data_IF_411833500124
#
_entry.id   IF_411833500124
#
_cell.length_a   1.000
_cell.length_b   1.000
_cell.length_c   1.000
_cell.angle_alpha   90.00
_cell.angle_beta   90.00
_cell.angle_gamma   90.00
#
_symmetry.space_group_name_H-M   'P 1'
#
loop_
_entity.id
_entity.type
_entity.pdbx_description
1 polymer ?
#
# COMPACT_ATOMS: atom_id res chain seq x y z
N UNK A 1 -22.48 12.25 -67.83
CA UNK A 1 -21.77 11.09 -67.43
C UNK A 1 -21.12 10.75 -66.34
N UNK A 2 -19.51 11.68 -66.87
CA UNK A 2 -18.42 11.90 -66.09
C UNK A 2 -18.74 12.87 -65.05
N UNK A 3 -19.56 13.62 -64.87
CA UNK A 3 -20.01 14.54 -63.43
C UNK A 3 -20.88 13.57 -62.51
N UNK A 4 -21.66 13.03 -62.85
CA UNK A 4 -22.97 11.78 -62.03
C UNK A 4 -22.03 10.89 -61.25
N UNK A 5 -20.81 10.31 -62.22
CA UNK A 5 -19.86 9.34 -61.42
C UNK A 5 -18.39 10.11 -60.38
N UNK A 6 -18.24 11.48 -60.47
CA UNK A 6 -17.49 12.17 -59.60
C UNK A 6 -18.65 12.52 -58.76
N UNK A 7 -19.43 13.00 -58.63
CA UNK A 7 -20.65 13.28 -57.35
C UNK A 7 -20.39 12.18 -56.20
N UNK A 8 -21.25 10.99 -57.14
CA UNK A 8 -21.30 9.89 -56.28
C UNK A 8 -20.03 9.33 -55.73
N UNK A 9 -18.49 9.26 -56.65
CA UNK A 9 -17.41 9.11 -55.37
C UNK A 9 -17.14 10.18 -54.61
N UNK A 10 -17.53 11.27 -54.37
CA UNK A 10 -17.66 12.38 -53.79
C UNK A 10 -18.69 11.75 -52.22
N UNK A 11 -20.05 11.66 -53.07
CA UNK A 11 -20.44 11.12 -51.62
C UNK A 11 -20.61 10.10 -50.92
N UNK A 12 -19.84 8.63 -51.72
CA UNK A 12 -19.13 7.80 -51.06
C UNK A 12 -17.82 8.16 -49.84
N UNK A 13 -17.06 8.63 -50.67
CA UNK A 13 -15.97 9.45 -49.13
C UNK A 13 -16.34 9.84 -48.52
N UNK A 14 -17.46 10.92 -48.23
CA UNK A 14 -17.96 11.57 -47.51
C UNK A 14 -18.70 10.69 -46.39
N UNK A 15 -19.34 9.36 -47.29
CA UNK A 15 -20.26 8.68 -45.92
C UNK A 15 -18.91 7.53 -45.41
N UNK A 16 -17.72 7.36 -45.88
CA UNK A 16 -16.89 6.34 -45.21
C UNK A 16 -15.92 7.56 -44.34
N UNK A 17 -15.93 8.80 -44.42
CA UNK A 17 -15.31 9.83 -43.29
C UNK A 17 -15.98 9.76 -42.12
N UNK A 18 -17.76 9.89 -42.45
CA UNK A 18 -18.24 9.95 -41.28
C UNK A 18 -18.60 8.48 -40.78
N UNK A 19 -18.32 7.78 -41.01
CA UNK A 19 -18.31 6.41 -40.35
C UNK A 19 -16.93 5.75 -40.13
N UNK A 20 -15.80 6.52 -40.28
CA UNK A 20 -14.95 6.20 -39.36
C UNK A 20 -14.70 7.48 -38.45
N UNK A 21 -15.34 8.42 -38.45
CA UNK A 21 -15.15 9.43 -37.41
C UNK A 21 -16.29 9.24 -36.44
N UNK A 22 -17.49 8.69 -37.12
CA UNK A 22 -18.46 7.82 -35.88
C UNK A 22 -18.27 6.61 -34.89
N UNK A 23 -17.06 6.04 -35.62
CA UNK A 23 -16.57 4.68 -34.88
C UNK A 23 -15.37 5.04 -33.93
N UNK A 24 -14.32 6.27 -34.77
CA UNK A 24 -13.68 6.53 -33.65
C UNK A 24 -14.48 7.71 -32.19
N UNK A 25 -15.34 7.74 -32.34
CA UNK A 25 -16.26 8.62 -31.45
C UNK A 25 -16.61 7.26 -30.30
N UNK A 26 -17.38 6.35 -31.02
CA UNK A 26 -18.13 5.31 -29.80
C UNK A 26 -16.69 4.61 -29.26
N UNK A 27 -15.70 4.88 -29.86
CA UNK A 27 -14.02 4.14 -29.55
C UNK A 27 -13.55 4.68 -28.25
N UNK A 28 -13.72 6.04 -28.52
CA UNK A 28 -13.52 7.35 -27.49
C UNK A 28 -14.17 7.10 -26.18
N UNK A 29 -15.52 7.04 -26.17
CA UNK A 29 -16.71 7.04 -25.42
C UNK A 29 -17.09 5.62 -24.75
N UNK A 30 -16.16 4.43 -25.15
CA UNK A 30 -16.26 3.18 -24.54
C UNK A 30 -14.72 3.08 -23.71
N UNK A 31 -13.68 3.71 -24.19
CA UNK A 31 -12.18 3.93 -23.52
C UNK A 31 -12.95 4.73 -21.87
N UNK A 32 -13.63 5.70 -22.19
CA UNK A 32 -14.09 6.52 -21.43
C UNK A 32 -14.49 5.85 -19.77
N UNK A 33 -15.60 5.17 -20.44
CA UNK A 33 -16.74 4.42 -19.75
C UNK A 33 -15.90 3.29 -18.86
N UNK A 34 -14.74 2.62 -19.24
CA UNK A 34 -13.60 1.83 -19.02
C UNK A 34 -12.62 1.96 -18.12
N UNK A 35 -12.05 3.06 -18.47
CA UNK A 35 -11.25 3.92 -17.38
C UNK A 35 -12.33 4.60 -15.89
N UNK A 36 -13.91 4.94 -16.04
CA UNK A 36 -14.36 4.89 -14.85
C UNK A 36 -14.71 3.41 -13.98
N UNK A 37 -14.89 3.06 -14.91
CA UNK A 37 -14.86 1.33 -14.06
C UNK A 37 -13.61 1.12 -13.43
N UNK A 38 -12.48 1.06 -14.28
CA UNK A 38 -11.07 0.87 -13.32
C UNK A 38 -10.98 1.84 -12.29
N UNK A 39 -11.48 2.79 -12.14
CA UNK A 39 -11.38 4.06 -10.62
C UNK A 39 -12.03 3.26 -9.94
N UNK A 40 -13.53 2.69 -10.17
CA UNK A 40 -14.43 2.29 -9.32
C UNK A 40 -13.63 1.18 -8.92
N UNK A 41 -12.97 0.22 -9.35
CA UNK A 41 -12.76 -0.86 -9.26
C UNK A 41 -11.50 -1.14 -8.62
N UNK A 42 -10.50 -0.11 -8.56
CA UNK A 42 -9.34 0.85 -7.49
C UNK A 42 -9.89 1.13 -5.92
N UNK A 43 -11.12 1.93 -6.03
CA UNK A 43 -11.68 2.04 -4.93
C UNK A 43 -12.21 0.87 -4.19
N UNK A 44 -12.94 -0.48 -5.35
CA UNK A 44 -13.53 -1.39 -4.45
C UNK A 44 -12.25 -2.41 -3.55
N UNK A 45 -11.16 -2.15 -4.17
CA UNK A 45 -9.72 -3.35 -3.88
C UNK A 45 -9.00 -2.49 -2.64
N UNK A 46 -9.06 -1.25 -2.48
CA UNK A 46 -8.87 -0.43 -1.54
C UNK A 46 -9.49 -0.78 -0.01
N UNK A 47 -11.18 -0.77 -0.40
CA UNK A 47 -12.01 -0.73 0.81
C UNK A 47 -11.76 -2.41 1.17
N UNK A 48 -10.95 -3.33 0.64
CA UNK A 48 -10.63 -4.68 0.66
C UNK A 48 -9.21 -4.67 1.74
N UNK A 49 -8.42 -3.52 1.47
CA UNK A 49 -7.09 -3.26 1.59
C UNK A 49 -6.37 -3.93 0.48
N UNK A 50 -6.52 -4.56 -0.24
CA UNK A 50 -5.66 -5.08 -1.27
C UNK A 50 -4.91 -3.79 -2.65
N UNK A 51 -3.98 -3.71 -1.71
CA UNK A 51 -3.42 -2.25 -2.24
C UNK A 51 -2.61 -2.16 -3.59
N UNK A 52 -2.22 -4.00 -3.56
CA UNK A 52 -1.89 -4.37 -5.14
C UNK A 52 -2.91 -4.45 -6.24
N UNK A 53 -4.13 -5.06 -5.89
CA UNK A 53 -5.07 -4.96 -6.89
C UNK A 53 -5.60 -2.95 -7.38
N UNK A 54 -5.55 -2.40 -6.43
CA UNK A 54 -5.62 -1.01 -6.40
C UNK A 54 -5.13 -0.52 -7.31
N UNK A 55 -3.66 -0.93 -7.45
CA UNK A 55 -2.43 -0.26 -8.19
C UNK A 55 -2.78 -0.37 -9.67
N UNK A 56 -2.94 -1.73 -9.73
CA UNK A 56 -2.99 -2.13 -11.40
C UNK A 56 -4.36 -1.51 -11.73
N UNK A 57 -5.41 -1.14 -11.08
CA UNK A 57 -6.98 -0.82 -11.44
C UNK A 57 -6.21 0.56 -12.02
N UNK A 58 -5.85 1.49 -10.97
CA UNK A 58 -5.01 2.75 -11.94
C UNK A 58 -4.29 2.84 -12.51
N UNK A 59 -3.10 2.05 -12.15
CA UNK A 59 -2.42 1.82 -13.58
C UNK A 59 -3.42 1.95 -15.14
N UNK A 60 -3.64 0.64 -15.31
CA UNK A 60 -5.11 0.56 -16.16
C UNK A 60 -6.11 2.05 -16.66
N UNK A 61 -6.27 2.50 -15.68
CA UNK A 61 -7.40 3.43 -15.77
C UNK A 61 -6.68 4.67 -16.51
N UNK A 62 -5.35 4.68 -15.60
CA UNK A 62 -4.54 5.89 -16.34
C UNK A 62 -4.09 5.60 -17.95
N UNK A 63 -3.49 4.42 -18.21
CA UNK A 63 -3.84 4.13 -19.87
C UNK A 63 -4.57 4.44 -20.76
N UNK A 64 -5.76 4.18 -19.85
CA UNK A 64 -7.13 4.72 -20.81
C UNK A 64 -7.04 5.80 -20.68
N UNK A 65 -6.77 6.48 -19.80
CA UNK A 65 -7.23 8.10 -19.96
C UNK A 65 -6.06 9.22 -20.55
N UNK A 66 -4.99 8.23 -20.93
CA UNK A 66 -3.95 9.17 -21.73
C UNK A 66 -4.22 8.57 -23.12
N UNK A 67 -5.37 7.67 -23.25
CA UNK A 67 -5.54 7.27 -24.57
C UNK A 67 -7.16 8.10 -25.12
N UNK A 68 -7.42 8.56 -24.28
CA UNK A 68 -8.83 9.25 -24.30
C UNK A 68 -8.44 10.85 -23.98
N UNK A 69 -8.80 11.48 -24.81
CA UNK A 69 -9.10 12.84 -24.39
C UNK A 69 -9.73 12.86 -23.17
N UNK A 70 -9.16 13.28 -22.08
CA UNK A 70 -9.90 13.01 -20.80
C UNK A 70 -10.65 14.45 -20.27
N UNK A 71 -11.68 14.69 -19.52
CA UNK A 71 -11.79 15.65 -19.12
C UNK A 71 -10.91 15.75 -17.74
N UNK A 72 -10.87 17.27 -17.38
CA UNK A 72 -9.89 17.30 -15.90
C UNK A 72 -10.54 16.91 -14.86
N UNK A 73 -11.91 16.81 -14.68
CA UNK A 73 -12.55 16.01 -13.79
C UNK A 73 -12.09 14.66 -13.46
N UNK A 74 -12.02 13.69 -14.80
CA UNK A 74 -11.18 12.03 -14.75
C UNK A 74 -9.87 12.04 -13.92
N UNK A 75 -9.31 13.12 -14.65
CA UNK A 75 -8.21 13.82 -14.22
C UNK A 75 -8.33 13.49 -12.25
N UNK A 76 -8.86 14.55 -11.87
CA UNK A 76 -8.58 14.93 -10.57
C UNK A 76 -9.21 13.63 -9.98
N UNK A 77 -10.17 12.66 -10.76
CA UNK A 77 -10.87 11.56 -10.21
C UNK A 77 -9.02 10.22 -9.70
N UNK A 78 -8.54 10.56 -10.96
CA UNK A 78 -7.59 9.47 -10.44
C UNK A 78 -6.49 9.90 -9.19
N UNK A 79 -6.53 10.99 -9.63
CA UNK A 79 -5.13 11.69 -8.74
C UNK A 79 -5.92 11.84 -7.01
N UNK A 80 -7.45 11.66 -6.87
CA UNK A 80 -7.71 11.45 -5.75
C UNK A 80 -7.35 9.75 -5.58
N UNK A 81 -7.63 8.84 -5.84
CA UNK A 81 -7.99 7.81 -5.57
C UNK A 81 -6.17 7.05 -5.53
N UNK A 82 -5.43 7.76 -6.47
CA UNK A 82 -3.91 8.08 -6.20
C UNK A 82 -3.29 8.32 -4.61
N UNK A 83 -4.10 8.93 -4.24
CA UNK A 83 -3.68 9.82 -2.83
C UNK A 83 -4.34 8.45 -1.81
N UNK A 84 -5.89 7.84 -1.83
CA UNK A 84 -6.13 7.53 -1.44
C UNK A 84 -5.43 5.79 -0.64
N UNK A 85 -4.80 5.55 -2.26
CA UNK A 85 -3.82 4.39 -2.24
C UNK A 85 -2.53 4.90 -1.28
N UNK A 86 -1.54 5.72 -1.97
CA UNK A 86 -0.15 5.99 -0.43
C UNK A 86 -0.69 6.28 0.79
N UNK A 87 -1.93 6.63 1.19
CA UNK A 87 -2.32 6.49 2.78
C UNK A 87 -2.50 5.34 2.81
N UNK A 88 -3.44 4.54 2.52
CA UNK A 88 -3.68 2.74 2.30
C UNK A 88 -2.43 2.00 2.75
N UNK A 89 -1.47 2.57 1.46
CA UNK A 89 -0.02 1.65 1.70
C UNK A 89 0.73 2.00 2.88
N UNK A 90 1.01 3.56 3.50
CA UNK A 90 1.32 3.98 4.73
C UNK A 90 0.39 3.28 5.84
N UNK A 91 -0.67 3.11 5.79
CA UNK A 91 -1.37 2.57 7.38
C UNK A 91 -1.06 1.52 7.36
N UNK A 92 -0.70 0.51 6.06
CA UNK A 92 -0.39 -1.09 5.94
C UNK A 92 0.61 -0.97 6.60
N UNK A 93 2.08 -0.35 5.93
CA UNK A 93 3.18 -0.37 6.83
C UNK A 93 3.46 -0.09 8.54
N UNK A 94 2.53 1.03 8.89
CA UNK A 94 2.10 1.47 9.99
C UNK A 94 1.72 0.19 10.79
N UNK A 95 0.61 -0.57 10.90
CA UNK A 95 0.31 -1.79 11.11
C UNK A 95 1.01 -3.19 10.75
N UNK A 96 2.28 -3.38 9.88
CA UNK A 96 2.84 -4.04 10.12
C UNK A 96 4.41 -3.61 10.98
N UNK A 97 4.38 -2.98 11.75
CA UNK A 97 5.26 -2.45 12.22
C UNK A 97 4.72 -2.62 13.80
N UNK A 98 3.55 -2.05 14.00
CA UNK A 98 2.45 -2.97 15.21
C UNK A 98 2.77 -4.32 15.40
N UNK A 99 2.04 -5.00 14.14
CA UNK A 99 2.18 -6.14 14.25
C UNK A 99 3.66 -7.01 14.88
N UNK A 100 4.90 -6.40 14.13
CA UNK A 100 6.29 -6.68 15.04
C UNK A 100 6.41 -6.93 16.06
N UNK A 101 5.92 -5.76 16.99
CA UNK A 101 5.92 -5.01 18.14
C UNK A 101 5.15 -6.48 18.58
N UNK A 102 3.69 -6.57 18.98
CA UNK A 102 3.25 -7.18 19.18
C UNK A 102 3.67 -8.80 19.38
N UNK A 103 4.21 -9.11 18.03
CA UNK A 103 4.73 -10.82 18.40
C UNK A 103 5.82 -10.65 19.43
N UNK A 104 6.92 -9.42 19.52
CA UNK A 104 7.65 -9.39 20.45
C UNK A 104 7.57 -9.51 21.68
N UNK A 105 6.44 -8.52 22.22
CA UNK A 105 5.57 -8.42 23.49
C UNK A 105 4.98 -9.85 23.76
N UNK A 106 4.29 -10.91 22.21
CA UNK A 106 3.98 -11.94 23.04
C UNK A 106 5.16 -13.10 23.13
N UNK A 107 6.25 -13.19 22.58
CA UNK A 107 7.15 -13.51 22.83
C UNK A 107 7.60 -13.28 24.35
N UNK A 108 7.48 -12.28 24.79
CA UNK A 108 8.01 -12.38 26.61
C UNK A 108 7.10 -12.54 27.14
N UNK A 109 5.67 -12.52 26.97
CA UNK A 109 4.87 -12.84 27.67
C UNK A 109 4.31 -14.35 27.86
N UNK A 110 4.83 -15.25 26.95
CA UNK A 110 4.80 -16.43 27.64
C UNK A 110 5.91 -16.99 28.03
N UNK A 111 7.03 -16.27 29.11
CA UNK A 111 8.04 -16.52 29.69
C UNK A 111 7.24 -15.75 31.37
N UNK A 112 6.37 -16.04 31.59
CA UNK A 112 5.58 -15.08 32.96
C UNK A 112 6.51 -15.79 34.29
N UNK A 113 7.21 -14.92 34.72
CA UNK A 113 7.80 -14.17 35.56
C UNK A 113 9.45 -14.52 35.76
N UNK A 114 9.83 -15.26 34.24
CA UNK A 114 11.63 -15.20 34.25
C UNK A 114 11.42 -15.56 32.75
N UNK A 115 11.43 -14.06 31.82
CA UNK A 115 11.46 -14.32 30.49
C UNK A 115 13.08 -15.53 29.91
N UNK A 116 13.00 -16.40 29.32
CA UNK A 116 13.99 -17.29 29.24
C UNK A 116 15.13 -16.90 27.78
N UNK A 117 16.32 -17.07 27.83
CA UNK A 117 16.80 -16.81 26.78
C UNK A 117 16.51 -16.90 25.09
N UNK A 118 16.19 -17.80 24.90
CA UNK A 118 14.94 -17.95 23.65
C UNK A 118 13.92 -17.37 23.40
N UNK A 119 13.42 -16.59 24.55
CA UNK A 119 12.25 -15.71 24.45
C UNK A 119 13.04 -13.96 23.90
N UNK A 120 13.57 -13.88 24.98
CA UNK A 120 14.68 -12.70 24.78
C UNK A 120 14.99 -12.82 23.38
N UNK A 121 15.67 -13.49 22.92
CA UNK A 121 16.16 -13.93 21.19
C UNK A 121 15.15 -13.13 20.23
N UNK A 122 14.14 -13.98 20.26
CA UNK A 122 12.71 -13.66 19.68
C UNK A 122 12.13 -12.80 20.00
N UNK A 123 12.28 -11.90 21.17
CA UNK A 123 10.99 -10.62 21.19
C UNK A 123 12.69 -9.36 20.25
N UNK A 124 13.67 -9.65 20.63
CA UNK A 124 14.75 -9.12 19.96
C UNK A 124 14.87 -8.97 18.31
N UNK A 125 14.61 -10.48 17.78
CA UNK A 125 14.32 -10.33 16.22
C UNK A 125 13.44 -9.84 15.57
N UNK A 126 12.08 -9.86 16.97
CA UNK A 126 11.08 -8.84 16.73
C UNK A 126 10.86 -7.35 16.36
N UNK A 127 11.85 -6.98 17.25
CA UNK A 127 12.10 -5.80 17.28
C UNK A 127 13.18 -5.16 16.57
N UNK A 128 14.20 -5.95 16.05
CA UNK A 128 14.63 -5.22 15.06
C UNK A 128 14.55 -5.48 13.50
N UNK A 129 12.74 -6.42 13.22
CA UNK A 129 12.25 -6.32 11.89
C UNK A 129 11.52 -5.15 12.21
N UNK A 130 10.57 -4.61 13.49
CA UNK A 130 9.85 -3.65 13.26
C UNK A 130 10.97 -2.02 13.53
N UNK A 131 12.36 -2.36 13.73
CA UNK A 131 13.03 -0.92 13.43
C UNK A 131 13.18 -0.21 12.12
N UNK A 132 13.65 -2.08 11.50
CA UNK A 132 13.60 -1.73 9.77
C UNK A 132 12.41 -1.71 9.33
N UNK A 133 11.16 -1.51 9.61
CA UNK A 133 10.15 -0.76 8.95
C UNK A 133 9.76 -0.10 9.34
N UNK A 134 10.09 0.65 10.40
CA UNK A 134 9.81 2.04 10.78
C UNK A 134 10.49 2.70 10.28
N UNK A 135 12.09 2.02 9.89
CA UNK A 135 13.03 3.65 8.84
C UNK A 135 12.38 3.15 7.99
N UNK A 136 12.40 1.90 7.58
CA UNK A 136 11.36 2.30 5.50
C UNK A 136 10.20 3.43 5.67
N UNK A 137 9.74 3.62 7.16
CA UNK A 137 8.09 4.17 7.09
C UNK A 137 9.13 5.90 7.19
N UNK A 138 10.10 6.01 7.81
CA UNK A 138 10.80 7.22 8.16
C UNK A 138 11.04 7.97 6.92
N UNK A 139 11.94 6.92 5.92
CA UNK A 139 12.06 7.11 4.68
C UNK A 139 11.31 7.55 3.63
N UNK A 140 10.25 6.56 3.93
CA UNK A 140 9.45 6.87 2.87
C UNK A 140 8.21 7.76 3.08
N UNK A 141 8.19 8.39 4.42
CA UNK A 141 6.89 9.08 4.97
C UNK A 141 7.18 10.67 4.92
N UNK A 142 6.04 11.64 4.59
CA UNK A 142 5.95 12.98 4.64
C UNK A 142 5.15 13.16 6.20
N UNK A 143 4.83 12.59 6.61
CA UNK A 143 4.07 13.05 7.89
C UNK A 143 4.39 12.53 9.28
N UNK A 144 4.72 13.49 9.85
CA UNK A 144 5.40 13.52 11.06
C UNK A 144 4.36 13.00 12.05
N UNK A 145 3.20 13.33 12.13
CA UNK A 145 2.45 12.93 13.37
C UNK A 145 1.99 11.51 13.50
N UNK A 146 1.99 10.70 12.60
CA UNK A 146 1.85 9.00 12.74
C UNK A 146 3.47 8.73 12.90
N UNK A 147 4.32 9.12 12.58
CA UNK A 147 5.97 9.12 12.86
C UNK A 147 5.76 9.05 14.60
N UNK A 148 5.63 9.60 15.19
CA UNK A 148 5.73 9.81 16.41
C UNK A 148 4.85 8.58 17.17
N UNK A 149 4.06 8.49 17.60
CA UNK A 149 3.90 7.15 18.13
C UNK A 149 4.24 5.82 17.45
N UNK A 150 4.36 5.67 16.21
CA UNK A 150 5.44 4.35 16.37
C UNK A 150 6.71 4.65 16.98
N UNK A 151 7.29 5.71 16.66
CA UNK A 151 8.18 5.98 17.44
C UNK A 151 8.61 5.71 18.72
N UNK A 152 7.61 6.31 19.73
CA UNK A 152 7.70 5.98 21.15
C UNK A 152 6.82 4.13 21.27
N UNK A 153 5.75 4.19 20.74
CA UNK A 153 5.96 2.18 20.17
C UNK A 153 7.04 1.33 20.72
N UNK A 154 7.99 1.65 19.67
CA UNK A 154 9.24 0.75 19.35
C UNK A 154 10.32 1.31 20.35
N UNK A 155 10.32 2.10 20.91
CA UNK A 155 10.88 2.88 22.69
C UNK A 155 10.46 2.09 23.77
N UNK A 156 9.04 1.86 23.70
CA UNK A 156 8.66 1.47 24.33
C UNK A 156 8.92 0.09 24.47
N UNK A 157 8.87 -0.54 23.46
CA UNK A 157 8.93 -2.20 23.44
C UNK A 157 10.31 -2.26 23.55
N UNK A 158 11.50 -1.72 23.07
CA UNK A 158 12.98 -1.83 23.52
C UNK A 158 13.11 -1.59 25.10
N UNK A 159 12.38 -0.54 25.91
CA UNK A 159 12.51 -0.61 27.55
C UNK A 159 12.24 -1.73 28.08
N UNK A 160 10.72 -2.42 27.43
CA UNK A 160 10.29 -4.05 28.07
C UNK A 160 11.29 -4.94 27.98
N UNK A 161 12.02 -5.04 26.45
CA UNK A 161 13.12 -6.23 26.45
C UNK A 161 14.68 -5.81 26.82
N UNK A 162 15.01 -4.64 27.27
CA UNK A 162 16.24 -4.34 28.38
C UNK A 162 15.89 -4.64 29.71
N UNK A 163 14.68 -4.73 30.18
CA UNK A 163 13.79 -5.28 31.76
C UNK A 163 14.07 -6.91 31.43
N UNK A 164 13.44 -7.40 30.58
CA UNK A 164 12.97 -8.36 30.02
C UNK A 164 14.30 -9.52 30.46
N UNK A 165 15.41 -9.12 29.43
CA UNK A 165 17.03 -9.22 29.61
C UNK A 165 17.50 -9.33 30.54
N UNK A 166 17.80 -8.28 31.62
CA UNK A 166 17.97 -7.97 32.94
C UNK A 166 17.46 -9.15 34.02
N UNK A 167 17.02 -8.96 33.41
CA UNK A 167 15.83 -10.18 34.55
C UNK A 167 16.38 -11.76 34.37
N UNK A 168 16.34 -12.02 33.27
CA UNK A 168 16.49 -13.28 32.40
C UNK A 168 18.45 -13.52 33.20
N UNK A 169 19.16 -12.22 32.79
CA UNK A 169 20.92 -12.72 33.53
C UNK A 169 20.88 -12.83 35.01
N UNK A 170 20.00 -11.59 35.92
CA UNK A 170 19.63 -12.03 37.38
C UNK A 170 19.34 -13.45 37.86
N UNK A 171 18.66 -14.08 37.13
CA UNK A 171 17.89 -15.16 37.32
C UNK A 171 18.91 -16.44 37.31
N UNK A 172 19.61 -16.05 36.28
CA UNK A 172 20.77 -17.14 35.79
C UNK A 172 21.57 -16.90 36.19
N UNK A 173 22.42 -15.92 37.27
CA UNK A 173 23.28 -15.86 38.12
C UNK A 173 22.78 -16.02 39.67
N UNK A 174 21.30 -16.40 39.88
CA UNK A 174 20.82 -16.86 41.14
C UNK A 174 21.15 -18.32 41.43
N UNK A 175 20.69 -19.14 39.95
CA UNK A 175 20.98 -20.10 39.42
C UNK A 175 22.32 -20.79 39.60
N UNK A 176 23.13 -20.33 39.20
CA UNK A 176 24.16 -20.70 39.65
C UNK A 176 25.22 -20.61 40.80
N UNK A 177 24.99 -19.22 41.35
CA UNK A 177 25.16 -19.36 42.64
C UNK A 177 24.95 -20.50 43.78
N UNK A 178 23.45 -20.55 43.63
CA UNK A 178 22.79 -21.95 44.40
C UNK A 178 23.30 -23.69 44.11
N UNK A 179 23.68 -23.60 42.28
CA UNK A 179 24.07 -24.73 42.38
C UNK A 179 25.83 -24.77 42.89
N UNK A 180 26.72 -24.01 43.01
CA UNK A 180 27.91 -23.80 43.71
C UNK A 180 27.92 -23.32 45.13
N UNK A 181 26.82 -23.84 45.97
CA UNK A 181 26.65 -23.70 47.30
C UNK A 181 25.87 -25.11 47.77
#
# INVERSE_FOLDING_TARGET
>A
EMAAARAKRKQEEEEEKRSQEEAEKEERERSKKEGDEEIRSARAALKRQDTAEAAKHLQRARERFEDADCVEQKRRALDDVEQELEEAVEDAKVSAVRAALQRGRDALREGEGSATQPQVVRARDALSEARRLEKALKDASVVEDEMGEVSAEVEMAQQELDEASKNNDSNLMAMYMQAMA
#
